data_IF_655907889288
#
_entry.id   IF_655907889288
#
_cell.length_a   1.000
_cell.length_b   1.000
_cell.length_c   1.000
_cell.angle_alpha   90.00
_cell.angle_beta   90.00
_cell.angle_gamma   90.00
#
_symmetry.space_group_name_H-M   'P 1'
#
loop_
_entity.id
_entity.type
_entity.pdbx_description
1 polymer ?
#
# COMPACT_ATOMS: atom_id res chain seq x y z
N UNK A 1 -50.42 19.32 1.89
CA UNK A 1 -48.84 19.49 2.46
C UNK A 1 -48.66 20.64 2.20
N UNK A 2 -48.39 22.11 2.66
CA UNK A 2 -48.25 23.41 2.20
C UNK A 2 -46.77 23.62 1.92
N UNK A 3 -47.14 24.60 0.58
CA UNK A 3 -46.15 24.92 -0.18
C UNK A 3 -44.94 25.36 0.17
N UNK A 4 -44.49 25.69 1.36
CA UNK A 4 -43.29 26.06 2.42
C UNK A 4 -42.38 24.41 2.74
N UNK A 5 -43.19 23.08 2.61
CA UNK A 5 -42.64 22.09 3.08
C UNK A 5 -41.93 21.49 1.49
N UNK A 6 -42.20 22.05 0.21
CA UNK A 6 -41.41 21.91 -0.83
C UNK A 6 -40.37 23.13 -0.75
N UNK A 7 -39.74 24.16 -0.44
CA UNK A 7 -39.00 24.88 -0.53
C UNK A 7 -38.25 24.64 0.58
N UNK A 8 -38.38 23.88 1.20
CA UNK A 8 -37.32 23.70 2.91
C UNK A 8 -36.63 22.51 1.84
N UNK A 9 -37.14 21.10 1.32
CA UNK A 9 -36.75 20.23 0.86
C UNK A 9 -35.87 20.49 -0.34
N UNK A 10 -35.91 21.80 -1.08
CA UNK A 10 -34.80 22.07 -2.07
C UNK A 10 -34.02 22.67 -1.90
N UNK A 11 -34.38 23.77 -0.48
CA UNK A 11 -32.88 24.36 0.25
C UNK A 11 -31.68 23.62 0.76
N UNK A 12 -32.30 22.36 1.54
CA UNK A 12 -31.72 21.43 1.94
C UNK A 12 -31.09 20.35 0.90
N UNK A 13 -31.76 19.99 -0.37
CA UNK A 13 -31.51 18.91 -1.28
C UNK A 13 -30.23 19.36 -2.56
N UNK A 14 -30.22 20.93 -2.41
CA UNK A 14 -29.15 21.48 -3.68
C UNK A 14 -27.85 21.68 -2.71
N UNK A 15 -27.52 21.92 -1.14
CA UNK A 15 -26.35 21.97 -0.86
C UNK A 15 -25.78 20.42 -0.66
N UNK A 16 -26.90 19.71 -0.24
CA UNK A 16 -26.42 18.12 -0.48
C UNK A 16 -26.18 17.53 -1.67
N UNK A 17 -26.72 17.81 -2.84
CA UNK A 17 -26.63 17.66 -4.25
C UNK A 17 -25.02 17.85 -4.48
N UNK A 18 -24.40 19.35 -4.30
CA UNK A 18 -23.33 19.85 -4.35
C UNK A 18 -21.96 18.91 -3.61
N UNK A 19 -22.36 18.87 -2.86
CA UNK A 19 -21.51 18.04 -1.84
C UNK A 19 -21.54 16.87 -2.12
N UNK A 20 -22.28 16.02 -2.07
CA UNK A 20 -22.32 14.47 -3.39
C UNK A 20 -21.37 14.51 -4.53
N UNK A 21 -21.53 15.84 -5.29
CA UNK A 21 -21.13 16.03 -6.79
C UNK A 21 -19.79 16.01 -6.46
N UNK A 22 -19.40 17.01 -5.62
CA UNK A 22 -17.91 17.64 -5.72
C UNK A 22 -17.13 16.44 -4.76
N UNK A 23 -17.89 15.97 -3.99
CA UNK A 23 -17.44 14.19 -3.72
C UNK A 23 -16.66 13.45 -4.74
N UNK A 24 -17.95 13.31 -5.32
CA UNK A 24 -17.15 12.32 -6.66
C UNK A 24 -16.31 12.82 -7.24
N UNK A 25 -16.58 14.22 -7.90
CA UNK A 25 -15.22 14.63 -8.64
C UNK A 25 -13.73 14.71 -8.33
N UNK A 26 -13.79 14.92 -6.60
CA UNK A 26 -12.73 15.23 -6.70
C UNK A 26 -12.08 13.71 -6.37
N UNK A 27 -12.64 12.63 -6.13
CA UNK A 27 -12.32 11.32 -5.45
C UNK A 27 -11.86 10.76 -7.04
N UNK A 28 -12.61 11.15 -8.09
CA UNK A 28 -12.31 10.26 -9.36
C UNK A 28 -11.38 11.28 -9.64
N UNK A 29 -10.86 12.21 -9.85
CA UNK A 29 -9.86 13.17 -9.96
C UNK A 29 -8.76 12.86 -10.24
N UNK A 30 -8.21 12.58 -8.60
CA UNK A 30 -6.99 12.40 -7.97
C UNK A 30 -6.58 11.12 -8.78
N UNK A 31 -7.60 9.86 -8.98
CA UNK A 31 -7.13 8.64 -9.53
C UNK A 31 -7.22 8.57 -10.49
N UNK A 32 -7.81 9.30 -11.15
CA UNK A 32 -7.17 9.64 -12.90
C UNK A 32 -6.28 10.36 -13.02
N UNK A 33 -6.06 11.10 -12.28
CA UNK A 33 -4.66 12.15 -11.95
C UNK A 33 -3.28 11.19 -11.70
N UNK A 34 -3.65 10.09 -11.32
CA UNK A 34 -2.10 9.32 -10.67
C UNK A 34 -2.20 8.17 -12.26
N UNK A 35 -3.38 7.86 -12.38
CA UNK A 35 -3.26 7.07 -13.39
C UNK A 35 -2.58 7.57 -14.60
N UNK A 36 -2.73 8.94 -14.96
CA UNK A 36 -2.22 9.34 -15.87
C UNK A 36 -0.83 9.63 -16.43
N UNK A 37 -0.81 10.37 -14.91
CA UNK A 37 0.51 10.13 -14.29
C UNK A 37 1.69 9.01 -14.51
N UNK A 38 0.89 7.89 -14.30
CA UNK A 38 1.84 6.66 -14.57
C UNK A 38 1.68 5.56 -15.74
N UNK A 39 0.58 5.88 -16.42
CA UNK A 39 0.37 6.09 -17.90
C UNK A 39 1.46 6.87 -18.91
N UNK A 40 1.93 7.66 -18.18
CA UNK A 40 3.23 8.47 -19.00
C UNK A 40 4.64 8.21 -18.70
N UNK A 41 4.13 7.37 -17.81
CA UNK A 41 5.97 6.07 -17.93
C UNK A 41 6.65 5.20 -18.91
N UNK A 42 7.36 5.37 -19.47
CA UNK A 42 7.95 4.59 -20.58
C UNK A 42 7.98 3.47 -19.80
N UNK A 43 7.24 2.22 -20.95
CA UNK A 43 7.35 0.95 -20.80
C UNK A 43 6.18 0.46 -19.05
N UNK A 44 5.65 1.16 -18.88
CA UNK A 44 4.35 0.96 -18.09
C UNK A 44 2.92 0.66 -18.63
N UNK A 45 2.12 0.24 -18.27
CA UNK A 45 1.16 -0.31 -18.17
C UNK A 45 0.21 -0.12 -17.13
N UNK A 46 -0.63 0.39 -16.65
CA UNK A 46 -1.84 0.88 -15.07
C UNK A 46 -2.81 -0.12 -15.77
N UNK A 47 -2.77 -1.47 -14.88
CA UNK A 47 -3.91 -2.48 -15.44
C UNK A 47 -5.15 -2.34 -14.49
N UNK A 48 -4.64 -1.95 -12.76
CA UNK A 48 -5.68 -1.39 -11.82
C UNK A 48 -5.50 -0.86 -11.23
N UNK A 49 -6.44 0.09 -10.99
CA UNK A 49 -6.56 1.43 -9.65
C UNK A 49 -7.32 1.21 -8.42
N UNK A 50 -7.17 1.33 -7.56
CA UNK A 50 -8.23 1.20 -6.28
C UNK A 50 -8.07 2.40 -5.22
N UNK A 51 -8.76 3.15 -4.72
CA UNK A 51 -8.98 3.41 -3.77
C UNK A 51 -10.32 3.86 -3.46
N UNK A 52 -9.94 4.06 -1.37
CA UNK A 52 -10.69 3.64 -0.36
C UNK A 52 -11.90 5.50 -0.96
N UNK A 53 -13.02 4.87 -1.14
CA UNK A 53 -14.47 5.85 -0.69
C UNK A 53 -14.35 6.50 0.26
N UNK A 54 -13.17 7.26 0.96
CA UNK A 54 -13.28 8.02 2.53
C UNK A 54 -12.77 9.44 2.29
N UNK A 55 -13.58 10.64 2.77
CA UNK A 55 -13.52 11.67 2.75
C UNK A 55 -11.86 12.09 2.73
N UNK A 56 -10.68 11.67 3.05
CA UNK A 56 -9.34 12.02 2.70
C UNK A 56 -8.49 11.42 1.89
N UNK A 57 -9.24 10.58 1.22
CA UNK A 57 -8.76 10.11 -0.25
C UNK A 57 -7.27 8.77 0.07
N UNK A 58 -6.60 9.17 0.87
CA UNK A 58 -6.01 7.98 1.62
C UNK A 58 -6.00 6.99 1.12
N UNK A 59 -4.72 6.16 0.86
CA UNK A 59 -4.63 4.59 0.32
C UNK A 59 -5.08 4.47 -1.17
N UNK A 60 -4.61 5.37 -1.81
CA UNK A 60 -4.63 5.09 -3.72
C UNK A 60 -3.67 3.43 -3.90
N UNK A 61 -3.93 2.57 -4.36
CA UNK A 61 -3.10 1.04 -5.06
C UNK A 61 -3.01 1.23 -6.40
N UNK A 62 -2.12 0.60 -6.38
CA UNK A 62 -2.17 -0.08 -8.39
C UNK A 62 -1.16 -1.12 -8.38
N UNK A 63 -1.99 -2.14 -9.51
CA UNK A 63 -1.00 -2.98 -10.50
C UNK A 63 -0.79 -2.24 -11.69
N UNK A 64 0.22 -2.63 -11.92
CA UNK A 64 1.39 -1.95 -13.13
C UNK A 64 1.78 -3.33 -13.25
N UNK A 65 1.65 -3.12 -14.76
CA UNK A 65 2.91 -4.68 -15.35
C UNK A 65 3.90 -3.06 -15.91
N UNK A 66 5.07 -4.08 -16.11
CA UNK A 66 6.18 -3.36 -16.19
C UNK A 66 6.80 -4.09 -17.71
N UNK A 67 6.68 -3.28 -18.65
CA UNK A 67 7.40 -4.03 -20.36
C UNK A 67 8.65 -4.70 -19.99
N UNK A 68 8.81 -6.26 -20.94
CA UNK A 68 9.71 -7.16 -20.51
C UNK A 68 10.18 -7.91 -18.72
N UNK A 69 9.34 -7.50 -18.03
CA UNK A 69 9.47 -7.71 -16.69
C UNK A 69 8.27 -8.52 -16.31
N UNK A 70 7.88 -7.70 -15.30
CA UNK A 70 6.26 -8.49 -14.87
C UNK A 70 5.38 -7.51 -14.27
N UNK A 71 4.80 -8.24 -13.56
CA UNK A 71 3.69 -7.15 -12.23
C UNK A 71 4.29 -7.02 -11.34
N UNK A 72 3.48 -5.61 -10.80
CA UNK A 72 3.83 -4.83 -9.44
C UNK A 72 2.33 -4.10 -8.92
N UNK A 73 2.30 -4.95 -7.33
CA UNK A 73 1.39 -3.55 -6.60
C UNK A 73 1.79 -2.73 -6.02
N UNK A 74 1.56 -1.50 -6.13
CA UNK A 74 1.92 -0.50 -5.37
C UNK A 74 0.90 0.27 -4.14
N UNK A 75 1.22 0.40 -3.48
CA UNK A 75 0.42 1.01 -2.27
C UNK A 75 0.54 2.41 -2.10
N UNK A 76 -0.45 3.64 -1.13
CA UNK A 76 0.23 4.34 -0.47
C UNK A 76 0.02 5.47 -1.65
N UNK A 77 -0.23 5.87 -2.76
CA UNK A 77 0.22 6.49 -3.61
C UNK A 77 -0.99 7.64 -3.78
N UNK A 78 -1.53 8.07 -2.88
CA UNK A 78 -2.40 9.28 -2.16
C UNK A 78 -1.47 9.34 -0.99
N UNK A 79 -1.47 10.77 -0.70
CA UNK A 79 -0.87 11.49 0.50
C UNK A 79 -1.83 12.67 0.45
N UNK A 80 -2.56 13.21 1.26
CA UNK A 80 -3.49 14.55 1.50
C UNK A 80 -3.00 15.75 1.08
N UNK A 81 -3.84 15.94 -0.37
CA UNK A 81 -3.74 16.56 -1.27
C UNK A 81 -2.39 17.46 -1.78
N UNK A 82 -1.15 17.03 -1.55
CA UNK A 82 -0.39 18.59 -1.23
C UNK A 82 0.79 17.80 -1.59
N UNK A 83 1.41 16.71 -1.03
CA UNK A 83 2.44 16.09 -0.80
C UNK A 83 2.31 14.73 -1.16
N UNK A 84 4.19 14.13 -2.02
CA UNK A 84 4.11 13.16 -2.41
C UNK A 84 3.99 12.11 -1.27
N UNK A 85 3.81 10.53 -1.01
CA UNK A 85 4.49 10.08 -0.06
C UNK A 85 5.50 10.11 0.43
N UNK A 86 6.30 9.67 1.77
CA UNK A 86 7.54 9.52 1.96
C UNK A 86 8.38 8.26 1.62
N UNK A 87 7.38 7.17 1.21
CA UNK A 87 7.91 5.86 0.66
C UNK A 87 6.66 5.58 -0.31
N UNK A 88 6.93 4.25 -1.47
CA UNK A 88 5.91 3.66 -2.22
C UNK A 88 6.55 2.23 -1.54
N UNK A 89 5.28 2.01 -0.52
CA UNK A 89 5.03 -0.11 -0.23
C UNK A 89 4.62 -0.97 -1.22
N UNK A 90 5.72 -2.00 -1.38
CA UNK A 90 5.16 -2.92 -2.62
C UNK A 90 4.36 -4.07 -2.11
N UNK A 91 2.98 -4.11 -2.30
CA UNK A 91 2.19 -5.48 -2.07
C UNK A 91 2.52 -6.51 -2.65
N UNK A 92 2.93 -6.55 -3.71
CA UNK A 92 3.35 -7.62 -4.55
C UNK A 92 4.07 -7.45 -5.41
N UNK A 93 5.26 -8.19 -6.48
CA UNK A 93 5.43 -8.33 -7.54
C UNK A 93 6.01 -9.45 -7.82
N UNK A 94 5.90 -10.07 -8.85
CA UNK A 94 6.20 -11.26 -9.71
C UNK A 94 6.02 -12.34 -9.31
N UNK A 95 4.57 -11.97 -8.46
CA UNK A 95 3.63 -13.21 -7.82
C UNK A 95 3.98 -13.22 -6.29
N UNK A 96 5.15 -12.44 -5.92
CA UNK A 96 5.62 -12.53 -4.48
C UNK A 96 4.89 -11.70 -4.13
N UNK A 97 3.93 -12.14 -2.74
CA UNK A 97 3.16 -11.31 -1.78
C UNK A 97 3.81 -11.40 0.00
N UNK A 98 3.69 -10.17 0.79
CA UNK A 98 4.59 -10.26 1.90
C UNK A 98 3.84 -10.00 3.00
N UNK A 99 3.75 -10.49 4.41
CA UNK A 99 3.46 -10.44 5.87
C UNK A 99 4.90 -9.71 6.61
N UNK A 100 4.42 -8.72 7.05
CA UNK A 100 5.25 -8.12 8.19
C UNK A 100 5.00 -8.04 9.22
N UNK A 101 5.64 -8.65 10.55
CA UNK A 101 5.68 -8.48 11.60
C UNK A 101 6.64 -7.41 12.38
N UNK A 102 5.88 -6.38 12.83
CA UNK A 102 7.19 -5.42 13.54
C UNK A 102 6.67 -5.68 15.06
N UNK A 103 8.10 -5.85 15.86
CA UNK A 103 8.33 -5.69 17.14
C UNK A 103 7.29 -4.73 17.87
N UNK A 104 6.89 -4.04 17.44
CA UNK A 104 6.07 -2.81 18.33
C UNK A 104 4.82 -3.10 18.02
N UNK A 105 4.24 -4.48 17.44
CA UNK A 105 2.57 -5.35 17.42
C UNK A 105 2.17 -4.65 15.89
N UNK A 106 2.69 -4.21 14.99
CA UNK A 106 2.19 -3.80 13.57
C UNK A 106 2.79 -5.20 12.80
N UNK A 107 1.37 -5.32 12.18
CA UNK A 107 1.12 -6.37 11.20
C UNK A 107 0.85 -6.06 9.98
N UNK A 108 1.79 -5.44 8.78
CA UNK A 108 2.16 -5.76 7.57
C UNK A 108 2.24 -6.36 6.28
N UNK A 109 1.59 -5.88 5.16
CA UNK A 109 1.62 -6.63 4.14
C UNK A 109 2.57 -6.00 2.50
N UNK A 110 3.34 -5.65 3.50
CA UNK A 110 4.00 -4.86 1.99
C UNK A 110 5.65 -4.73 2.23
N UNK A 111 6.29 -4.28 1.75
CA UNK A 111 7.61 -4.02 1.77
C UNK A 111 8.07 -2.55 1.60
N UNK A 112 8.61 -1.73 2.67
CA UNK A 112 9.01 -0.68 2.44
C UNK A 112 10.63 -0.32 1.91
N UNK A 113 11.17 -0.17 0.96
CA UNK A 113 12.25 0.56 1.00
C UNK A 113 12.84 1.98 0.89
N UNK A 114 11.94 2.99 1.35
CA UNK A 114 12.06 4.39 1.28
C UNK A 114 12.45 4.74 2.88
N UNK A 115 12.19 4.09 4.07
CA UNK A 115 11.55 4.42 5.39
C UNK A 115 12.68 3.34 5.87
N UNK A 116 13.24 3.62 7.26
CA UNK A 116 13.92 2.88 7.94
C UNK A 116 13.45 1.14 8.48
N UNK A 117 13.00 0.85 7.17
CA UNK A 117 12.61 -0.75 7.25
C UNK A 117 13.58 -1.63 6.35
N UNK A 118 13.37 -2.12 5.08
CA UNK A 118 14.43 -2.69 4.15
C UNK A 118 15.25 -1.39 3.47
N UNK A 119 15.25 -0.31 3.58
CA UNK A 119 15.79 0.68 2.87
C UNK A 119 17.10 1.06 3.99
N UNK A 120 17.07 0.48 5.39
CA UNK A 120 17.79 0.78 6.26
C UNK A 120 19.31 -0.18 6.53
N UNK A 121 18.59 -1.54 6.58
CA UNK A 121 19.02 -2.92 5.75
C UNK A 121 19.64 -2.84 4.53
N UNK A 122 19.16 -2.42 3.75
CA UNK A 122 20.20 -2.45 2.38
C UNK A 122 20.89 -1.36 1.81
N UNK A 123 20.73 -0.40 2.82
CA UNK A 123 21.13 1.32 2.63
C UNK A 123 20.81 2.02 1.28
N UNK A 124 19.16 1.31 0.86
CA UNK A 124 18.80 1.91 -0.24
C UNK A 124 17.84 3.06 0.30
N UNK A 125 17.04 3.79 -0.62
CA UNK A 125 15.94 5.03 -0.43
C UNK A 125 15.11 5.05 -1.83
N UNK A 126 13.67 4.35 -1.80
CA UNK A 126 13.02 4.36 -2.72
C UNK A 126 11.47 5.31 -2.38
N UNK A 127 11.97 6.12 -2.76
CA UNK A 127 11.04 7.82 -2.23
C UNK A 127 9.95 7.63 -3.02
N UNK A 128 9.72 7.03 -4.80
CA UNK A 128 9.05 7.60 -5.75
C UNK A 128 8.92 5.86 -6.37
N UNK A 129 7.67 6.30 -7.08
CA UNK A 129 7.01 4.79 -8.10
C UNK A 129 8.44 5.26 -9.43
N UNK A 130 9.31 5.89 -9.63
CA UNK A 130 9.80 5.58 -10.57
C UNK A 130 11.50 5.31 -9.83
N UNK A 131 11.33 5.44 -8.36
CA UNK A 131 12.43 4.50 -8.15
C UNK A 131 12.33 3.10 -7.66
N UNK A 132 11.17 3.08 -7.69
CA UNK A 132 10.86 1.81 -7.34
C UNK A 132 10.71 0.71 -8.75
N UNK A 133 10.30 1.29 -9.60
CA UNK A 133 10.11 0.76 -11.36
C UNK A 133 11.67 0.81 -11.79
N UNK A 134 12.65 1.73 -11.66
CA UNK A 134 14.26 1.78 -11.89
C UNK A 134 15.09 0.70 -11.08
N UNK A 135 14.33 0.31 -9.92
CA UNK A 135 14.94 -0.76 -9.10
C UNK A 135 14.45 -2.12 -8.97
N UNK A 136 13.26 -2.56 -10.23
CA UNK A 136 12.59 -3.54 -9.99
C UNK A 136 13.29 -5.12 -9.98
N UNK A 137 14.70 -4.99 -10.77
CA UNK A 137 15.13 -6.41 -11.09
C UNK A 137 16.20 -6.28 -9.51
N UNK A 138 16.42 -5.52 -8.78
CA UNK A 138 17.06 -5.37 -7.49
C UNK A 138 16.39 -5.84 -6.58
N UNK A 139 15.27 -5.60 -6.34
CA UNK A 139 14.13 -6.07 -5.50
C UNK A 139 13.42 -7.12 -5.50
N UNK A 140 13.48 -7.96 -7.10
CA UNK A 140 13.53 -9.22 -7.14
C UNK A 140 14.52 -9.98 -6.86
N UNK A 141 15.39 -10.09 -7.35
CA UNK A 141 16.70 -10.28 -7.11
C UNK A 141 16.72 -10.72 -5.19
N UNK A 142 16.67 -9.40 -4.66
CA UNK A 142 17.12 -9.54 -3.18
C UNK A 142 15.69 -10.47 -2.55
N UNK A 143 14.37 -10.10 -3.24
CA UNK A 143 13.79 -11.29 -2.39
C UNK A 143 13.62 -12.67 -2.57
N UNK A 144 14.26 -13.31 -3.74
CA UNK A 144 14.40 -14.47 -4.21
C UNK A 144 15.86 -15.03 -3.89
N UNK A 145 16.64 -14.03 -3.06
CA UNK A 145 17.72 -14.43 -2.36
C UNK A 145 17.14 -14.58 -0.85
N UNK A 146 15.94 -14.48 -0.48
CA UNK A 146 15.52 -14.74 1.02
C UNK A 146 14.80 -15.71 0.87
N UNK A 147 14.78 -16.31 2.73
CA UNK A 147 13.49 -18.04 2.54
C UNK A 147 12.52 -17.47 2.39
N UNK A 148 11.78 -18.70 1.50
CA UNK A 148 10.22 -18.65 1.68
C UNK A 148 9.77 -19.68 2.23
N UNK A 149 8.02 -18.92 2.81
CA UNK A 149 7.22 -19.80 3.57
C UNK A 149 7.45 -20.91 3.40
N UNK A 150 7.35 -21.69 4.67
CA UNK A 150 6.90 -21.39 6.36
C UNK A 150 7.79 -20.43 6.69
N UNK A 151 9.28 -20.69 5.93
CA UNK A 151 10.14 -20.17 6.72
C UNK A 151 10.09 -18.21 6.97
N UNK A 152 10.18 -17.83 8.00
CA UNK A 152 10.97 -16.26 8.14
C UNK A 152 11.78 -15.81 8.46
N UNK A 153 12.01 -14.70 7.85
CA UNK A 153 13.82 -13.96 7.49
C UNK A 153 13.05 -12.72 8.74
N UNK A 154 14.38 -12.44 9.32
CA UNK A 154 14.54 -11.66 10.44
C UNK A 154 15.14 -10.60 10.10
N UNK A 155 14.91 -9.32 10.07
CA UNK A 155 15.61 -7.88 10.02
C UNK A 155 15.72 -7.29 11.19
N UNK A 156 16.65 -6.50 11.54
CA UNK A 156 17.26 -5.49 12.52
C UNK A 156 17.76 -4.42 12.24
N UNK A 157 16.84 -3.15 12.58
CA UNK A 157 17.26 -1.84 12.35
C UNK A 157 17.60 -0.77 13.64
N UNK A 158 18.35 0.55 13.13
CA UNK A 158 18.74 1.25 14.41
C UNK A 158 17.56 1.40 15.00
N UNK A 159 16.54 1.35 14.55
CA UNK A 159 14.77 2.29 14.49
C UNK A 159 14.25 0.68 15.25
N UNK A 160 13.86 -0.73 14.67
CA UNK A 160 13.11 -1.13 14.85
C UNK A 160 13.39 -2.34 14.26
N UNK A 161 12.89 -3.86 14.74
CA UNK A 161 12.85 -5.20 14.65
C UNK A 161 11.90 -5.83 13.39
N UNK A 162 11.98 -6.34 12.77
CA UNK A 162 10.92 -6.62 12.27
C UNK A 162 11.04 -8.46 11.27
N UNK A 163 10.02 -9.56 11.18
CA UNK A 163 9.96 -10.59 10.68
C UNK A 163 9.24 -10.43 9.53
N UNK A 164 9.56 -11.08 7.98
CA UNK A 164 9.05 -11.09 7.22
C UNK A 164 8.53 -12.25 6.62
N UNK A 165 7.25 -12.83 6.16
CA UNK A 165 7.11 -13.72 5.71
C UNK A 165 6.90 -13.46 3.92
N UNK A 166 7.45 -14.39 3.30
CA UNK A 166 7.30 -14.34 1.68
C UNK A 166 6.79 -15.60 1.01
N UNK A 167 5.65 -15.65 0.59
CA UNK A 167 4.51 -16.22 -0.64
C UNK A 167 4.77 -15.83 -1.84
N UNK A 168 4.72 -17.16 -2.26
CA UNK A 168 4.75 -17.16 -4.15
C UNK A 168 3.12 -17.07 -3.94
N UNK A 169 2.32 -16.18 -4.57
CA UNK A 169 0.88 -17.08 -4.95
C UNK A 169 0.34 -16.73 -6.22
N UNK A 170 -0.59 -17.38 -6.81
CA UNK A 170 -1.12 -16.42 -7.95
C UNK A 170 -2.06 -15.24 -7.78
N UNK A 171 -1.48 -14.21 -9.09
CA UNK A 171 -1.56 -13.05 -8.72
C UNK A 171 -3.25 -13.25 -8.75
N UNK A 172 -4.24 -12.10 -8.13
CA UNK A 172 -5.54 -11.88 -7.91
C UNK A 172 -5.37 -10.11 -8.17
N UNK A 173 -6.61 -10.14 -9.32
CA UNK A 173 -6.62 -8.70 -9.66
C UNK A 173 -7.67 -8.30 -8.46
N UNK A 174 -7.41 -8.08 -7.28
CA UNK A 174 -8.30 -7.39 -5.96
C UNK A 174 -7.89 -6.60 -5.57
N UNK A 175 -8.26 -5.51 -5.04
CA UNK A 175 -7.55 -4.61 -3.76
C UNK A 175 -6.72 -4.94 -2.83
N UNK A 176 -5.83 -4.77 -2.81
CA UNK A 176 -4.71 -5.49 -1.28
C UNK A 176 -5.02 -4.81 -0.15
N UNK A 177 -6.08 -4.10 -0.18
CA UNK A 177 -7.04 -4.20 1.52
C UNK A 177 -7.44 -5.16 1.73
N UNK A 178 -7.83 -6.12 1.00
CA UNK A 178 -8.19 -8.06 1.17
C UNK A 178 -7.18 -8.63 1.54
N UNK A 179 -5.81 -8.06 1.51
CA UNK A 179 -4.85 -8.67 2.40
C UNK A 179 -4.42 -8.68 3.65
N UNK A 180 -5.39 -7.15 3.89
CA UNK A 180 -5.27 -7.10 5.19
C UNK A 180 -6.39 -7.72 6.40
N UNK A 181 -7.65 -7.66 5.36
CA UNK A 181 -8.13 -8.75 5.61
C UNK A 181 -8.29 -9.98 6.23
N UNK A 182 -7.65 -10.99 7.46
CA UNK A 182 -7.37 -12.02 7.68
C UNK A 182 -5.67 -12.09 8.48
N UNK A 183 -4.97 -11.10 8.42
CA UNK A 183 -4.12 -11.01 9.65
C UNK A 183 -4.20 -10.72 10.97
N UNK A 184 -5.32 -10.49 11.48
CA UNK A 184 -6.01 -10.74 12.55
C UNK A 184 -5.85 -11.90 13.18
N UNK A 185 -5.90 -13.23 12.27
CA UNK A 185 -5.18 -14.86 12.30
C UNK A 185 -4.27 -14.96 12.58
N UNK A 186 -3.68 -14.04 11.93
CA UNK A 186 -2.01 -13.98 12.10
C UNK A 186 -0.73 -13.53 13.70
N UNK A 187 -1.93 -13.05 14.58
CA UNK A 187 -1.25 -12.52 15.55
C UNK A 187 -0.75 -13.39 16.89
N UNK A 188 -1.55 -14.43 16.70
CA UNK A 188 -0.91 -15.84 17.37
C UNK A 188 0.47 -16.13 16.99
N UNK A 189 0.57 -15.68 15.70
CA UNK A 189 2.05 -16.52 15.01
C UNK A 189 2.70 -15.17 15.80
N UNK A 190 2.81 -13.92 15.42
CA UNK A 190 3.27 -12.61 15.79
C UNK A 190 4.02 -12.99 17.11
N UNK A 191 2.96 -13.49 18.29
CA UNK A 191 3.09 -14.05 19.54
C UNK A 191 4.04 -14.63 19.82
N UNK A 192 4.14 -15.85 18.94
CA UNK A 192 5.38 -16.80 18.54
C UNK A 192 7.02 -16.23 18.48
N UNK A 193 7.39 -15.08 17.87
CA UNK A 193 8.46 -14.89 17.45
C UNK A 193 9.20 -14.76 18.46
N UNK A 194 10.51 -14.23 17.79
CA UNK A 194 11.53 -14.18 19.61
C UNK A 194 11.88 -12.52 19.57
N UNK A 195 12.43 -11.62 19.67
CA UNK A 195 13.04 -10.38 19.59
C UNK A 195 13.69 -10.00 19.81
N UNK A 196 14.97 -9.95 19.50
CA UNK A 196 16.48 -9.40 19.98
C UNK A 196 16.47 -8.23 20.40
N UNK A 197 15.90 -6.68 20.27
CA UNK A 197 15.75 -6.01 21.09
C UNK A 197 14.73 -5.87 22.73
N UNK A 198 15.67 -5.38 23.15
CA UNK A 198 15.08 -4.90 24.74
C UNK A 198 13.71 -4.01 24.57
N UNK A 199 13.40 -3.54 23.98
CA UNK A 199 12.71 -2.41 23.59
C UNK A 199 11.67 -2.89 22.85
N UNK A 200 11.41 -4.27 22.41
CA UNK A 200 10.25 -4.81 22.09
C UNK A 200 8.71 -4.52 22.73
N UNK A 201 7.97 -4.21 22.76
CA UNK A 201 6.86 -4.80 23.41
C UNK A 201 5.41 -4.72 22.36
N UNK A 202 5.66 -5.91 22.39
CA UNK A 202 3.38 -6.39 21.65
C UNK A 202 2.84 -6.08 21.94
N UNK A 203 2.00 -5.03 21.73
CA UNK A 203 1.14 -4.21 22.79
C UNK A 203 0.15 -5.46 22.32
N UNK A 204 -1.28 -5.77 23.32
CA UNK A 204 -2.68 -6.24 22.70
C UNK A 204 -3.48 -5.54 22.43
#
# INVERSE_FOLDING_TARGET
MPKIFKWGLILLGLPLLTLCVNHHYGYYGELNQIRDELNSLENIEVINIWGHEDMTLEEISVRLKVEGKGEIVLLGLSKDAFYYPISVPINEIEGYSFTTFYCNGGIGSSLDFGTYELGEVLNVKFNSVEDVLNNYDFIVEFIEGLEMSPSVNHFETSMSEFYLIIEKKESKDLDPIHNLNGLESKSEFAESLTWNRSDCVYIK
#
